data_IF_885024186947
#
_entry.id   IF_885024186947
#
_cell.length_a   1.000
_cell.length_b   1.000
_cell.length_c   1.000
_cell.angle_alpha   90.00
_cell.angle_beta   90.00
_cell.angle_gamma   90.00
#
_symmetry.space_group_name_H-M   'P 1'
#
loop_
_entity.id
_entity.type
_entity.pdbx_description
1 polymer ?
#
# COMPACT_ATOMS: atom_id res chain seq x y z
N UNK A 1 4.49 0.11 4.25
CA UNK A 1 3.44 1.36 3.94
C UNK A 1 4.11 2.54 3.89
N UNK A 2 4.55 3.70 4.89
CA UNK A 2 4.89 4.54 4.68
C UNK A 2 6.46 4.71 3.20
N UNK A 3 6.90 3.49 3.14
CA UNK A 3 7.79 3.99 2.18
C UNK A 3 7.05 3.75 0.80
N UNK A 4 6.34 3.02 0.71
CA UNK A 4 5.35 3.17 -0.45
C UNK A 4 4.24 4.40 -0.66
N UNK A 5 4.12 5.08 0.34
CA UNK A 5 3.32 6.58 0.70
C UNK A 5 4.30 7.46 0.03
N UNK A 6 5.75 7.41 0.64
CA UNK A 6 6.54 8.62 0.06
C UNK A 6 7.19 8.00 -1.08
N UNK A 7 7.04 7.18 -1.94
CA UNK A 7 7.46 6.90 -3.17
C UNK A 7 6.24 7.30 -3.99
N UNK A 8 5.04 7.20 -3.56
CA UNK A 8 3.56 7.67 -4.23
C UNK A 8 3.75 8.86 -4.64
N UNK A 9 4.05 9.42 -3.34
CA UNK A 9 4.43 11.25 -3.31
C UNK A 9 5.41 11.84 -4.04
N UNK A 10 6.41 11.66 -3.96
CA UNK A 10 7.67 11.74 -5.22
C UNK A 10 7.41 11.33 -6.34
N UNK A 11 6.92 10.11 -6.56
CA UNK A 11 6.71 9.40 -8.03
C UNK A 11 5.47 10.78 -8.90
N UNK A 12 4.49 11.37 -8.00
CA UNK A 12 3.07 11.84 -8.27
C UNK A 12 2.16 11.15 -8.78
N UNK A 13 2.08 9.82 -8.01
CA UNK A 13 1.43 8.42 -8.27
C UNK A 13 -0.57 9.13 -7.71
N UNK A 14 -1.18 8.27 -8.24
CA UNK A 14 -3.14 8.85 -7.77
C UNK A 14 -3.10 8.29 -6.51
N UNK A 15 -2.25 7.35 -6.29
CA UNK A 15 -2.40 6.54 -4.57
C UNK A 15 -1.45 6.82 -3.93
N UNK A 16 -2.07 6.49 -2.67
CA UNK A 16 -1.19 6.36 -1.47
C UNK A 16 -0.43 4.87 -1.80
N UNK A 17 -0.14 3.69 -2.81
CA UNK A 17 -0.81 2.18 -2.94
C UNK A 17 0.14 1.94 -4.02
N UNK A 18 0.83 2.95 -4.54
CA UNK A 18 2.01 2.82 -5.98
C UNK A 18 1.07 2.94 -7.34
N UNK A 19 0.04 4.03 -7.18
CA UNK A 19 -1.07 3.81 -8.46
C UNK A 19 -2.22 2.34 -8.29
N UNK A 20 -1.47 1.49 -7.37
CA UNK A 20 -2.61 0.51 -7.37
C UNK A 20 -3.81 0.99 -6.06
N UNK A 21 -4.72 0.52 -6.71
CA UNK A 21 -6.63 0.41 -5.69
C UNK A 21 -6.29 -0.55 -4.78
N UNK A 22 -5.03 -2.01 -4.53
CA UNK A 22 -5.41 -3.09 -3.56
C UNK A 22 -4.15 -2.91 -3.47
N UNK A 23 -3.49 -3.30 -2.00
CA UNK A 23 -3.01 -4.39 -1.78
C UNK A 23 -3.05 -5.30 -0.41
N UNK A 24 -1.94 -6.09 -0.35
CA UNK A 24 -1.61 -7.27 0.30
C UNK A 24 -0.95 -6.86 1.43
N UNK A 25 -1.25 -6.95 3.09
CA UNK A 25 -0.09 -7.45 4.17
C UNK A 25 -0.02 -8.60 4.52
N UNK A 26 1.56 -9.49 3.72
CA UNK A 26 1.68 -10.74 4.99
C UNK A 26 2.13 -10.88 5.93
N UNK A 27 1.70 -11.32 6.73
CA UNK A 27 2.54 -11.35 7.43
C UNK A 27 2.72 -13.04 8.15
N UNK A 28 4.09 -13.42 8.52
CA UNK A 28 4.44 -14.97 8.38
C UNK A 28 4.13 -15.17 10.15
N UNK A 29 3.19 -16.34 10.77
CA UNK A 29 3.63 -17.05 11.88
C UNK A 29 4.59 -18.21 12.04
N UNK A 30 5.08 -18.08 13.20
CA UNK A 30 5.67 -19.71 13.57
C UNK A 30 4.56 -20.70 12.93
N UNK A 31 4.85 -21.69 12.98
CA UNK A 31 4.65 -22.49 12.37
C UNK A 31 4.18 -22.56 10.74
N UNK A 32 2.56 -22.98 10.28
CA UNK A 32 2.28 -22.84 9.02
C UNK A 32 1.56 -21.44 8.52
N UNK A 33 1.19 -20.80 9.70
CA UNK A 33 0.02 -20.10 9.64
C UNK A 33 0.66 -18.85 8.94
N UNK A 34 -0.43 -18.29 7.87
CA UNK A 34 -0.07 -16.89 6.68
C UNK A 34 -1.47 -15.70 7.20
N UNK A 35 -1.32 -14.67 7.77
CA UNK A 35 -1.88 -13.48 8.33
C UNK A 35 -2.00 -12.98 6.74
N UNK A 36 -3.30 -12.95 5.79
CA UNK A 36 -3.09 -11.88 4.89
C UNK A 36 -4.31 -11.01 5.08
N UNK A 37 -4.29 -9.66 5.09
CA UNK A 37 -4.84 -8.67 4.80
C UNK A 37 -4.55 -7.87 3.92
N UNK A 38 -6.07 -7.32 3.60
CA UNK A 38 -6.93 -6.74 2.18
C UNK A 38 -6.53 -5.08 2.40
N UNK A 39 -5.95 -4.89 1.70
CA UNK A 39 -5.54 -3.42 1.95
C UNK A 39 -6.24 -2.17 0.62
N UNK A 40 -6.89 -1.23 1.46
CA UNK A 40 -7.58 -0.42 -0.01
C UNK A 40 -6.18 1.08 -0.03
N UNK A 41 -6.21 1.38 -1.27
CA UNK A 41 -5.00 2.68 -1.38
C UNK A 41 -5.89 3.48 -1.07
N UNK A 42 -5.18 4.98 -0.77
CA UNK A 42 -6.61 6.12 -0.69
C UNK A 42 -5.89 7.06 -1.92
N UNK A 43 -6.16 8.18 -2.15
CA UNK A 43 -6.21 9.01 -2.88
C UNK A 43 -5.11 10.25 -2.28
N UNK A 44 -4.19 10.25 -3.72
CA UNK A 44 -3.20 11.45 -2.94
C UNK A 44 -3.58 12.52 -3.38
N UNK A 45 -3.53 13.75 -1.93
CA UNK A 45 -4.25 14.86 -2.42
C UNK A 45 -3.20 15.84 -2.87
N UNK A 46 -2.18 15.52 -3.66
CA UNK A 46 -0.91 16.30 -4.09
C UNK A 46 -1.58 16.59 -5.75
N UNK A 47 -2.24 15.47 -6.26
CA UNK A 47 -2.78 16.03 -7.61
C UNK A 47 -4.18 16.17 -7.38
N UNK A 48 -4.23 17.18 -7.33
CA UNK A 48 -5.44 18.39 -7.46
C UNK A 48 -5.07 19.71 -7.94
#
# INVERSE_FOLDING_TARGET
MEEMRQRSEEKGLGTSGEDLEWGLVVGYGPGITLEAILLRALPNKAIR
#
